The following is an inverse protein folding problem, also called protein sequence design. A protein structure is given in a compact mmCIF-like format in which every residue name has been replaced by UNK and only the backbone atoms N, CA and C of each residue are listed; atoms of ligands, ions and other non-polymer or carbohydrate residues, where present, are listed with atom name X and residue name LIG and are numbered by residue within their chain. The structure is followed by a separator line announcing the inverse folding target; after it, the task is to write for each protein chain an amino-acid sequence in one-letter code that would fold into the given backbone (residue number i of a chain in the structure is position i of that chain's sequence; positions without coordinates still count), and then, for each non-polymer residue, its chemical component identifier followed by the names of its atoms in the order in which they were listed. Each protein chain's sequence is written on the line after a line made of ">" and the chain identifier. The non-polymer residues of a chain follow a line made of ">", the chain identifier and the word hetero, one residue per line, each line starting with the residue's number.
data_IF_792880563479
#
_entry.id   IF_792880563479
#
_cell.length_a   1.000
_cell.length_b   1.000
_cell.length_c   1.000
_cell.angle_alpha   90.00
_cell.angle_beta   90.00
_cell.angle_gamma   90.00
#
_symmetry.space_group_name_H-M   'P 1'
#
loop_
_entity.id
_entity.type
_entity.pdbx_description
1 polymer ?
#
# COMPACT_ATOMS: atom_id res chain seq x y z
N UNK A 1 22.78 -0.10 41.39
CA UNK A 1 22.35 0.61 40.12
C UNK A 1 22.12 0.83 39.09
N UNK A 2 21.78 0.63 38.09
CA UNK A 2 22.04 1.50 36.40
C UNK A 2 21.11 0.49 35.72
N UNK A 3 19.79 1.30 35.47
CA UNK A 3 18.89 1.04 34.25
C UNK A 3 18.66 1.61 33.23
N UNK A 4 19.52 0.92 31.80
CA UNK A 4 19.48 1.42 30.74
C UNK A 4 18.37 1.32 29.59
N UNK A 5 17.61 2.04 30.21
CA UNK A 5 16.42 2.14 29.48
C UNK A 5 16.65 2.44 27.68
N UNK A 6 17.32 1.36 27.00
CA UNK A 6 17.22 1.52 25.32
C UNK A 6 15.86 2.17 25.24
N UNK A 7 15.67 3.54 24.66
CA UNK A 7 14.71 4.41 24.23
C UNK A 7 14.61 3.88 22.72
N UNK A 8 13.57 2.86 22.63
CA UNK A 8 13.41 2.53 21.10
C UNK A 8 12.75 3.81 20.15
N UNK A 9 13.95 4.17 19.63
CA UNK A 9 13.18 5.31 18.67
C UNK A 9 11.74 4.59 17.96
N UNK A 10 10.86 5.33 18.56
CA UNK A 10 9.55 5.59 17.84
C UNK A 10 9.60 6.10 16.83
N UNK A 11 9.93 5.34 14.95
CA UNK A 11 10.10 5.70 14.09
C UNK A 11 8.80 6.52 13.99
N UNK A 12 8.91 8.04 14.33
CA UNK A 12 7.59 9.21 14.08
C UNK A 12 6.33 8.59 13.27
N UNK A 13 5.30 8.47 13.80
CA UNK A 13 3.67 7.98 13.92
C UNK A 13 3.51 9.26 13.60
N UNK A 14 3.98 10.40 13.89
CA UNK A 14 3.91 12.00 13.29
C UNK A 14 4.13 12.84 12.59
N UNK A 15 4.91 12.33 11.11
CA UNK A 15 5.17 13.32 10.25
C UNK A 15 4.00 13.21 9.18
N UNK A 16 3.60 12.74 8.90
CA UNK A 16 2.15 12.97 7.82
C UNK A 16 0.97 13.71 8.22
N UNK A 17 1.25 14.73 8.31
CA UNK A 17 0.59 15.87 8.68
C UNK A 17 -0.19 17.03 7.70
N UNK A 18 0.69 17.33 6.65
CA UNK A 18 0.82 17.79 5.94
C UNK A 18 -0.15 17.62 4.60
N UNK A 19 -0.82 18.43 3.86
CA UNK A 19 -1.81 18.11 2.06
C UNK A 19 -0.54 17.25 1.28
N UNK A 20 0.48 18.27 1.27
CA UNK A 20 1.92 17.68 0.34
C UNK A 20 2.29 16.59 0.74
N UNK A 21 2.85 16.28 2.04
CA UNK A 21 3.58 15.16 2.40
C UNK A 21 2.05 13.42 2.15
N UNK A 22 1.11 13.91 2.43
CA UNK A 22 -0.08 12.86 1.43
C UNK A 22 0.22 12.58 0.37
N UNK A 23 0.09 13.27 -0.56
CA UNK A 23 0.29 13.77 -2.08
C UNK A 23 1.31 12.75 -2.38
N UNK A 24 2.71 13.26 -1.94
CA UNK A 24 3.49 11.92 -2.01
C UNK A 24 3.60 10.78 -1.84
N UNK A 25 3.31 10.99 -0.45
CA UNK A 25 2.73 9.23 -0.13
C UNK A 25 1.98 8.49 -0.59
N UNK A 26 0.88 9.28 -1.26
CA UNK A 26 -0.26 8.36 -2.04
C UNK A 26 0.37 8.39 -3.47
N UNK A 27 1.16 9.00 -3.90
CA UNK A 27 1.87 9.34 -5.43
C UNK A 27 2.85 7.66 -5.47
N UNK A 28 3.91 7.51 -4.24
CA UNK A 28 4.83 6.70 -3.87
C UNK A 28 4.35 5.49 -3.69
N UNK A 29 2.65 5.27 -3.34
CA UNK A 29 2.27 4.16 -2.97
C UNK A 29 1.65 3.63 -3.98
N UNK A 30 0.74 4.12 -5.15
CA UNK A 30 0.35 4.18 -6.49
C UNK A 30 1.36 3.54 -7.41
N UNK A 31 2.56 3.88 -7.46
CA UNK A 31 3.77 3.83 -8.24
C UNK A 31 3.89 1.83 -7.70
N UNK A 32 4.03 1.64 -6.46
CA UNK A 32 4.16 0.68 -6.01
C UNK A 32 3.32 -0.75 -6.19
N UNK A 33 1.97 -0.45 -5.85
CA UNK A 33 0.66 -0.69 -6.41
C UNK A 33 1.00 -1.24 -8.02
N UNK A 34 1.22 -0.32 -8.62
CA UNK A 34 1.50 -0.23 -10.12
C UNK A 34 2.59 -1.37 -10.37
N UNK A 35 3.56 -1.29 -9.80
CA UNK A 35 4.67 -2.66 -9.80
C UNK A 35 4.19 -3.83 -9.33
N UNK A 36 3.57 -3.76 -8.23
CA UNK A 36 3.02 -5.07 -7.65
C UNK A 36 2.24 -5.74 -8.27
N UNK A 37 1.56 -5.15 -9.35
CA UNK A 37 0.25 -5.69 -10.46
C UNK A 37 0.62 -6.13 -11.53
N UNK A 38 2.05 -5.15 -12.15
CA UNK A 38 2.74 -5.63 -13.41
C UNK A 38 4.17 -7.42 -12.70
N UNK A 39 4.17 -6.80 -11.40
CA UNK A 39 4.95 -8.12 -11.22
C UNK A 39 4.14 -9.37 -10.92
N UNK A 40 2.92 -9.37 -10.27
CA UNK A 40 2.36 -10.45 -10.16
C UNK A 40 1.51 -10.75 -11.78
N UNK A 41 1.31 -9.86 -12.26
CA UNK A 41 1.02 -10.63 -13.75
C UNK A 41 1.78 -10.91 -14.57
N UNK A 42 3.34 -10.84 -14.67
CA UNK A 42 4.41 -11.29 -15.41
C UNK A 42 3.92 -12.81 -14.51
N UNK A 43 4.65 -13.07 -13.37
CA UNK A 43 4.72 -14.29 -12.80
C UNK A 43 3.98 -15.28 -13.09
N UNK A 44 2.18 -14.94 -13.59
CA UNK A 44 1.08 -15.91 -13.73
C UNK A 44 1.30 -16.23 -15.05
N UNK A 45 2.05 -15.25 -15.98
CA UNK A 45 2.46 -15.25 -17.56
C UNK A 45 3.43 -16.42 -17.53
N UNK A 46 4.20 -16.53 -16.50
CA UNK A 46 5.58 -17.56 -17.17
C UNK A 46 5.74 -18.57 -16.69
N UNK A 47 5.14 -18.70 -15.21
CA UNK A 47 5.67 -19.56 -14.14
C UNK A 47 4.35 -20.73 -13.67
N UNK A 48 3.04 -20.61 -14.29
CA UNK A 48 1.69 -21.23 -13.71
C UNK A 48 0.88 -21.07 -15.62
N UNK A 49 0.36 -22.17 -15.04
CA UNK A 49 -0.23 -22.62 -16.00
C UNK A 49 -1.93 -22.28 -16.06
N UNK A 50 -1.91 -20.93 -16.03
CA UNK A 50 -2.98 -19.70 -15.96
C UNK A 50 -2.75 -18.99 -14.62
N UNK A 51 -3.91 -17.87 -14.33
CA UNK A 51 -3.71 -17.27 -13.17
C UNK A 51 -4.95 -18.42 -11.97
N UNK A 52 -4.32 -17.81 -11.01
CA UNK A 52 -4.76 -18.88 -9.71
C UNK A 52 -6.20 -17.92 -9.45
N UNK A 53 -7.33 -18.37 -9.21
CA UNK A 53 -8.75 -17.36 -8.61
C UNK A 53 -8.25 -16.66 -7.19
N UNK A 54 -7.25 -17.60 -6.19
CA UNK A 54 -7.41 -16.11 -5.28
C UNK A 54 -6.07 -15.35 -5.86
N UNK A 55 -5.21 -15.73 -6.65
CA UNK A 55 -4.38 -14.35 -7.04
C UNK A 55 -5.00 -13.35 -7.60
N UNK A 56 -5.51 -13.89 -8.14
CA UNK A 56 -6.46 -12.98 -10.02
C UNK A 56 -7.93 -12.45 -8.61
N UNK A 57 -8.40 -12.77 -7.52
CA UNK A 57 -8.81 -12.05 -6.06
C UNK A 57 -7.75 -11.09 -6.10
N UNK A 58 -6.71 -11.34 -5.14
CA UNK A 58 -5.69 -10.31 -4.29
C UNK A 58 -5.14 -9.25 -5.82
N UNK A 59 -4.98 -9.60 -6.97
CA UNK A 59 -5.13 -8.46 -8.03
C UNK A 59 -5.82 -7.23 -8.09
N UNK A 60 -7.20 -8.18 -8.17
CA UNK A 60 -8.52 -7.16 -7.60
C UNK A 60 -8.81 -6.25 -6.70
N UNK A 61 -8.32 -6.89 -5.79
CA UNK A 61 -8.60 -6.14 -4.54
C UNK A 61 -7.31 -5.03 -5.05
N UNK A 62 -5.79 -5.57 -5.45
CA UNK A 62 -4.73 -4.39 -5.34
C UNK A 62 -5.27 -2.70 -6.19
N UNK A 63 -6.26 -3.43 -7.51
CA UNK A 63 -6.89 -2.72 -8.11
C UNK A 63 -7.27 -1.58 -7.73
N UNK A 64 -8.60 -2.20 -6.70
CA UNK A 64 -9.43 -1.70 -5.89
C UNK A 64 -8.87 -0.54 -5.18
N UNK A 65 -8.32 -0.64 -4.64
CA UNK A 65 -7.51 0.29 -3.55
C UNK A 65 -6.71 1.05 -4.27
N UNK A 66 -5.99 0.61 -5.16
CA UNK A 66 -4.80 2.03 -6.28
C UNK A 66 -6.15 2.89 -6.96
N UNK A 67 -7.61 2.29 -7.25
CA UNK A 67 -8.43 3.29 -7.61
C UNK A 67 -8.74 4.29 -6.38
N UNK A 68 -9.63 3.71 -5.06
CA UNK A 68 -9.44 4.71 -4.13
C UNK A 68 -8.34 5.69 -3.90
N UNK A 69 -6.81 5.28 -3.87
CA UNK A 69 -5.80 6.33 -3.79
C UNK A 69 -6.13 7.08 -5.02
N UNK A 70 -6.13 6.83 -6.13
CA UNK A 70 -6.45 7.79 -7.56
C UNK A 70 -7.45 8.90 -7.18
N UNK A 71 -8.38 8.49 -6.72
CA UNK A 71 -9.48 9.00 -6.22
C UNK A 71 -9.47 10.26 -5.14
N UNK A 72 -8.69 9.88 -4.86
CA UNK A 72 -8.15 10.74 -3.27
C UNK A 72 -6.88 11.85 -3.70
N UNK A 73 -6.09 11.36 -4.71
CA UNK A 73 -5.24 12.64 -5.09
C UNK A 73 -5.72 13.27 -5.86
N UNK A 74 -6.91 12.90 -7.15
CA UNK A 74 -7.69 13.88 -7.70
C UNK A 74 -8.62 15.02 -6.83
N UNK A 75 -9.06 14.45 -5.58
CA UNK A 75 -9.22 15.09 -4.53
C UNK A 75 -8.09 16.19 -3.84
N UNK A 76 -7.11 15.88 -3.64
CA UNK A 76 -5.77 17.15 -3.55
C UNK A 76 -5.75 17.87 -4.02
N UNK A 77 -6.05 17.60 -6.09
CA UNK A 77 -4.72 18.76 -6.22
C UNK A 77 -5.65 20.08 -6.47
N UNK A 78 -6.72 19.88 -6.31
CA UNK A 78 -7.63 21.35 -6.05
C UNK A 78 -8.12 21.80 -4.45
N UNK A 79 -7.71 20.81 -3.61
CA UNK A 79 -8.26 21.12 -2.10
C UNK A 79 -7.63 22.20 -1.36
N UNK A 80 -8.02 23.30 -1.22
CA UNK A 80 -7.61 24.56 -0.14
C UNK A 80 -7.64 23.81 1.12
N UNK A 81 -6.83 25.11 1.63
CA UNK A 81 -6.66 24.48 3.51
C UNK A 81 -6.87 23.93 4.38
N UNK A 82 -8.39 24.76 3.93
CA UNK A 82 -10.15 24.36 4.81
C UNK A 82 -10.53 22.84 4.16
N UNK A 83 -10.62 22.74 2.96
CA UNK A 83 -11.36 21.22 2.49
C UNK A 83 -10.03 20.14 2.79
N UNK A 84 -8.85 20.56 3.43
CA UNK A 84 -7.54 19.97 3.77
C UNK A 84 -7.61 19.06 4.96
N UNK A 85 -8.44 20.12 6.29
CA UNK A 85 -8.77 19.62 7.70
C UNK A 85 -9.70 18.99 7.43
N UNK A 86 -10.95 19.34 6.57
CA UNK A 86 -12.06 18.28 6.63
C UNK A 86 -11.58 16.76 5.64
N UNK A 87 -11.07 16.47 4.23
CA UNK A 87 -10.07 15.25 4.36
C UNK A 87 -9.61 14.51 4.77
N UNK A 88 -8.47 14.91 5.29
CA UNK A 88 -7.03 14.39 6.34
C UNK A 88 -7.86 13.22 6.56
N UNK A 89 -8.60 13.26 7.54
CA UNK A 89 -8.97 11.94 8.49
C UNK A 89 -9.32 10.78 7.35
N UNK A 90 -10.35 11.33 6.36
CA UNK A 90 -10.99 10.21 5.18
C UNK A 90 -9.46 9.67 4.53
N UNK A 91 -8.74 10.79 4.16
CA UNK A 91 -7.64 10.29 3.01
C UNK A 91 -6.61 9.44 4.19
N UNK A 92 -6.60 9.78 5.87
CA UNK A 92 -5.40 8.72 6.53
C UNK A 92 -6.44 7.43 6.91
N UNK A 93 -7.42 7.09 6.48
CA UNK A 93 -7.96 5.73 6.35
C UNK A 93 -7.84 5.41 5.47
N UNK A 94 -7.76 5.60 4.01
CA UNK A 94 -7.80 5.07 3.04
C UNK A 94 -6.43 4.83 2.91
N UNK A 95 -5.60 5.44 3.19
CA UNK A 95 -3.89 5.49 2.98
C UNK A 95 -3.54 4.15 3.85
N UNK A 96 -4.00 3.88 5.12
CA UNK A 96 -4.01 2.81 6.25
C UNK A 96 -4.77 1.18 5.43
N UNK A 97 -5.71 1.33 4.53
CA UNK A 97 -6.30 0.33 4.38
C UNK A 97 -5.38 0.24 3.27
N UNK A 98 -5.40 1.07 2.21
CA UNK A 98 -4.19 0.51 1.36
C UNK A 98 -2.89 0.05 1.70
N UNK A 99 -2.04 0.41 2.62
CA UNK A 99 -1.20 -0.32 3.18
C UNK A 99 -1.46 -1.99 3.89
N UNK A 100 -2.46 -1.90 4.51
CA UNK A 100 -3.02 -3.06 5.31
C UNK A 100 -3.24 -3.88 3.94
N UNK A 101 -3.91 -3.39 2.83
CA UNK A 101 -4.15 -4.47 1.84
C UNK A 101 -3.02 -5.16 1.72
N UNK A 102 -2.20 -3.95 0.90
CA UNK A 102 -0.69 -4.38 0.35
C UNK A 102 0.05 -5.64 1.25
N UNK A 103 0.05 -5.20 2.48
CA UNK A 103 0.77 -5.81 3.40
C UNK A 103 -0.13 -7.61 3.45
N UNK A 104 -1.03 -7.47 3.43
CA UNK A 104 -1.67 -9.00 3.10
C UNK A 104 -1.66 -9.86 1.93
N UNK A 105 -1.52 -8.69 0.93
CA UNK A 105 -1.06 -9.84 -0.55
C UNK A 105 0.16 -9.80 -0.62
N UNK A 106 1.27 -9.50 -0.34
CA UNK A 106 2.87 -9.65 -0.09
C UNK A 106 3.12 -10.62 1.09
N UNK A 107 2.40 -10.79 1.78
CA UNK A 107 2.15 -12.03 2.38
C UNK A 107 1.86 -13.08 2.02
N UNK A 108 0.55 -13.15 0.81
CA UNK A 108 0.04 -14.42 0.10
C UNK A 108 0.69 -14.70 -0.89
N UNK A 109 1.52 -13.67 -1.68
CA UNK A 109 2.13 -14.11 -2.52
C UNK A 109 3.70 -14.62 -2.08
N UNK A 110 4.41 -14.49 -0.79
CA UNK A 110 5.43 -14.45 -0.08
C UNK A 110 5.32 -16.21 0.30
N UNK A 111 4.11 -16.49 1.04
CA UNK A 111 3.45 -18.09 1.22
C UNK A 111 4.03 -18.44 0.13
N UNK A 112 2.95 -18.39 -1.35
CA UNK A 112 2.78 -18.76 -2.48
C UNK A 112 3.79 -19.18 -3.27
N UNK A 113 4.85 -18.14 -3.23
CA UNK A 113 6.69 -18.44 -3.85
C UNK A 113 7.09 -19.52 -2.69
N UNK A 114 7.32 -19.59 -1.61
CA UNK A 114 7.63 -20.50 -0.69
C UNK A 114 7.04 -21.79 -0.83
N UNK A 115 5.88 -21.89 -1.07
CA UNK A 115 5.05 -23.30 -1.28
C UNK A 115 5.12 -23.85 -2.66
N UNK A 116 5.51 -23.35 -3.77
CA UNK A 116 6.01 -23.47 -5.21
C UNK A 116 7.62 -23.91 -4.82
N UNK A 117 7.99 -23.70 -3.90
CA UNK A 117 9.63 -23.49 -3.85
C UNK A 117 10.92 -22.84 -4.77
N UNK A 118 10.11 -21.38 -4.93
CA UNK A 118 11.05 -20.60 -5.83
C UNK A 118 11.65 -19.62 -4.94
N UNK A 119 11.12 -19.46 -3.15
CA UNK A 119 11.91 -18.66 -2.62
C UNK A 119 12.45 -19.63 -1.19
N UNK A 120 12.91 -19.69 -0.86
CA UNK A 120 14.03 -20.44 0.72
C UNK A 120 13.91 -19.38 1.75
#
# INVERSE_FOLDING_TARGET
>A
MQTTSQKVKKTSRSKIDSLEHFKQEFAALLSRFDQEIANSAQYERVEMDGPSNDLINDLNRLKLHRSKLKDMLLSFENATAEEWVSIRPMARKVYEKAIEARSKINKEVARKKATAGIIR
#
